data_IF_749499663140
#
_entry.id   IF_749499663140
#
_cell.length_a   1.000
_cell.length_b   1.000
_cell.length_c   1.000
_cell.angle_alpha   90.00
_cell.angle_beta   90.00
_cell.angle_gamma   90.00
#
_symmetry.space_group_name_H-M   'P 1'
#
loop_
_entity.id
_entity.type
_entity.pdbx_description
1 polymer ?
#
# COMPACT_ATOMS: atom_id res chain seq x y z
N UNK A 1 -10.97 -21.10 9.91
CA UNK A 1 -9.89 -20.44 9.18
C UNK A 1 -9.54 -19.51 10.56
N UNK A 2 -8.32 -19.41 10.75
CA UNK A 2 -7.59 -18.27 11.78
C UNK A 2 -8.16 -17.04 11.35
N UNK A 3 -8.45 -15.67 11.86
CA UNK A 3 -8.85 -14.29 11.48
C UNK A 3 -7.85 -14.24 10.94
N UNK A 4 -6.24 -14.19 11.40
CA UNK A 4 -5.11 -13.66 10.78
C UNK A 4 -4.91 -14.20 9.01
N UNK A 5 -5.43 -15.07 9.33
CA UNK A 5 -5.67 -15.70 7.46
C UNK A 5 -6.40 -15.00 6.69
N UNK A 6 -7.49 -14.53 7.51
CA UNK A 6 -8.82 -13.68 6.54
C UNK A 6 -7.96 -11.97 6.50
N UNK A 7 -6.74 -11.76 7.58
CA UNK A 7 -6.57 -10.43 7.21
C UNK A 7 -5.78 -10.27 5.99
N UNK A 8 -4.65 -11.23 6.16
CA UNK A 8 -3.27 -10.93 4.86
C UNK A 8 -3.94 -11.89 3.73
N UNK A 9 -5.20 -12.81 3.70
CA UNK A 9 -6.02 -12.86 2.10
C UNK A 9 -6.91 -12.00 2.19
N UNK A 10 -7.26 -10.63 2.84
CA UNK A 10 -8.10 -10.18 2.04
C UNK A 10 -6.72 -8.73 2.24
N UNK A 11 -5.89 -8.10 2.86
CA UNK A 11 -4.67 -7.18 2.31
C UNK A 11 -4.43 -7.40 1.20
N UNK A 12 -4.19 -8.74 0.85
CA UNK A 12 -3.00 -9.33 -0.49
C UNK A 12 -4.60 -9.18 -1.77
N UNK A 13 -5.18 -9.58 -1.66
CA UNK A 13 -6.66 -9.49 -2.21
C UNK A 13 -7.43 -8.08 -3.07
N UNK A 14 -7.13 -7.31 -1.78
CA UNK A 14 -7.76 -6.17 -2.16
C UNK A 14 -6.41 -5.32 -2.82
N UNK A 15 -5.57 -5.31 -2.68
CA UNK A 15 -4.27 -4.77 -3.40
C UNK A 15 -4.16 -5.61 -5.52
N UNK A 16 -4.43 -6.85 -4.79
CA UNK A 16 -4.64 -7.35 -6.60
C UNK A 16 -5.79 -7.02 -6.86
N UNK A 17 -6.98 -6.83 -6.41
CA UNK A 17 -8.09 -6.51 -7.47
C UNK A 17 -8.74 -4.94 -7.38
N UNK A 18 -7.77 -4.11 -6.55
CA UNK A 18 -7.18 -2.86 -7.42
C UNK A 18 -6.32 -2.69 -8.47
N UNK A 19 -5.29 -3.50 -8.64
CA UNK A 19 -4.35 -3.20 -9.64
C UNK A 19 -4.53 -4.00 -10.92
N UNK A 20 -5.42 -5.40 -10.76
CA UNK A 20 -5.22 -6.18 -12.11
C UNK A 20 -6.82 -6.32 -12.46
N UNK A 21 -7.83 -6.10 -11.74
CA UNK A 21 -9.14 -6.12 -12.12
C UNK A 21 -9.89 -4.53 -13.19
N UNK A 22 -10.33 -4.80 -14.07
CA UNK A 22 -11.08 -3.40 -14.69
C UNK A 22 -12.15 -3.11 -14.05
N UNK A 23 -12.74 -1.54 -13.86
CA UNK A 23 -13.79 -1.25 -13.62
C UNK A 23 -14.92 -2.01 -13.73
N UNK A 24 -15.95 -1.60 -13.22
CA UNK A 24 -17.23 -2.85 -12.94
C UNK A 24 -17.19 -4.34 -12.81
N UNK A 25 -15.96 -4.68 -12.59
CA UNK A 25 -15.99 -6.09 -12.45
C UNK A 25 -16.12 -6.16 -10.97
N UNK A 26 -17.28 -7.19 -11.11
CA UNK A 26 -17.95 -7.53 -9.79
C UNK A 26 -16.69 -8.02 -8.00
N UNK A 27 -15.47 -8.44 -8.28
CA UNK A 27 -14.64 -8.22 -7.31
C UNK A 27 -14.33 -7.21 -6.85
N UNK A 28 -13.46 -6.18 -7.76
CA UNK A 28 -13.19 -5.12 -7.68
C UNK A 28 -14.17 -4.40 -7.17
N UNK A 29 -15.63 -4.33 -7.69
CA UNK A 29 -16.78 -3.50 -6.85
C UNK A 29 -16.68 -3.48 -5.44
N UNK A 30 -16.44 -4.93 -5.04
CA UNK A 30 -16.70 -5.37 -3.64
C UNK A 30 -15.46 -5.29 -2.81
N UNK A 31 -14.87 -4.75 -3.27
CA UNK A 31 -13.40 -4.62 -2.39
C UNK A 31 -13.35 -2.92 -1.27
N UNK A 32 -14.74 -2.28 -1.63
CA UNK A 32 -14.84 -1.24 -0.81
C UNK A 32 -15.67 -1.92 0.29
N UNK A 33 -16.67 -2.69 0.32
CA UNK A 33 -17.12 -3.49 1.36
C UNK A 33 -16.70 -4.33 1.82
N UNK A 34 -15.80 -5.42 1.16
CA UNK A 34 -14.41 -6.27 1.61
C UNK A 34 -13.91 -5.35 3.20
N UNK A 35 -13.16 -4.11 2.63
CA UNK A 35 -12.84 -3.10 3.65
C UNK A 35 -13.04 -2.88 4.60
N UNK A 36 -14.65 -2.53 4.13
CA UNK A 36 -15.39 -2.07 5.38
C UNK A 36 -15.67 -3.24 6.49
N UNK A 37 -16.10 -4.32 5.85
CA UNK A 37 -16.19 -5.37 7.08
C UNK A 37 -14.92 -5.54 7.57
N UNK A 38 -14.03 -5.80 6.94
CA UNK A 38 -12.82 -5.83 7.85
C UNK A 38 -12.52 -4.90 8.63
N UNK A 39 -12.70 -3.32 8.61
CA UNK A 39 -12.36 -2.64 9.64
C UNK A 39 -13.21 -2.92 10.76
N UNK A 40 -14.74 -3.14 10.31
CA UNK A 40 -15.81 -3.03 11.44
C UNK A 40 -15.58 -4.65 12.66
N UNK A 41 -14.53 -5.36 11.45
CA UNK A 41 -14.14 -6.65 12.06
C UNK A 41 -12.90 -6.20 13.48
N UNK A 42 -12.26 -5.51 12.68
CA UNK A 42 -10.39 -5.53 13.32
C UNK A 42 -11.32 -3.98 14.66
N UNK A 43 -12.10 -3.80 14.63
CA UNK A 43 -12.60 -2.43 15.96
C UNK A 43 -13.70 -3.29 17.21
N UNK A 44 -13.19 -4.41 16.66
CA UNK A 44 -13.85 -5.45 17.66
C UNK A 44 -12.67 -6.05 18.73
N UNK A 45 -13.08 -5.42 20.27
CA UNK A 45 -12.10 -5.48 21.19
C UNK A 45 -11.80 -6.60 21.15
N UNK A 46 -12.22 -8.25 20.92
CA UNK A 46 -11.79 -9.10 21.19
C UNK A 46 -11.17 -10.01 19.97
N UNK A 47 -10.66 -9.28 18.90
CA UNK A 47 -9.87 -9.83 18.24
C UNK A 47 -8.68 -9.10 18.54
N UNK A 48 -7.67 -10.35 18.69
CA UNK A 48 -5.74 -10.16 18.63
C UNK A 48 -5.07 -10.64 17.54
N UNK A 49 -4.91 -9.94 17.21
CA UNK A 49 -3.52 -10.10 16.14
C UNK A 49 -2.29 -10.65 16.98
N UNK A 50 -1.82 -11.74 16.81
CA UNK A 50 -0.89 -12.58 16.86
C UNK A 50 0.71 -11.71 16.45
N UNK A 51 1.99 -11.06 17.10
CA UNK A 51 3.03 -11.38 16.14
C UNK A 51 3.70 -12.26 17.44
N UNK A 52 3.96 -12.95 16.09
CA UNK A 52 4.70 -14.49 16.39
C UNK A 52 6.42 -14.13 16.44
N UNK A 53 6.73 -12.89 16.36
CA UNK A 53 8.47 -12.21 16.44
C UNK A 53 8.83 -12.12 17.48
N UNK A 54 7.46 -11.48 18.28
CA UNK A 54 8.66 -11.17 19.69
C UNK A 54 8.05 -12.06 21.31
N UNK A 55 9.25 -12.61 21.40
CA UNK A 55 9.35 -13.36 22.71
C UNK A 55 9.22 -12.10 23.87
N UNK A 56 8.63 -12.62 25.07
CA UNK A 56 8.17 -12.05 26.31
C UNK A 56 8.96 -12.51 27.34
N UNK A 57 10.18 -12.04 28.37
CA UNK A 57 10.88 -12.80 29.22
C UNK A 57 9.78 -12.62 30.46
N UNK A 58 9.06 -14.55 30.45
CA UNK A 58 8.43 -14.23 31.64
C UNK A 58 8.38 -13.39 33.15
N UNK A 59 9.77 -13.71 33.45
CA UNK A 59 10.14 -12.58 34.55
C UNK A 59 9.77 -10.92 34.58
N UNK A 60 9.36 -10.18 33.80
CA UNK A 60 9.19 -8.84 33.06
C UNK A 60 8.28 -8.73 32.52
N UNK A 61 6.65 -9.95 32.38
CA UNK A 61 5.59 -9.49 32.36
C UNK A 61 4.50 -8.89 33.26
N UNK A 62 5.09 -8.78 34.08
CA UNK A 62 3.68 -8.35 35.36
C UNK A 62 4.57 -7.27 35.41
N UNK A 63 5.67 -6.99 35.58
CA UNK A 63 6.29 -5.09 35.47
C UNK A 63 5.69 -4.12 34.23
N UNK A 64 5.76 -5.35 33.17
CA UNK A 64 5.72 -4.58 32.21
C UNK A 64 3.95 -4.19 31.51
N UNK A 65 3.39 -5.14 31.57
CA UNK A 65 1.85 -5.47 31.55
C UNK A 65 1.24 -5.26 32.49
N UNK A 66 1.70 -5.51 33.39
CA UNK A 66 0.46 -5.28 34.80
C UNK A 66 -0.41 -6.80 34.82
N UNK A 67 -0.59 -6.88 35.79
CA UNK A 67 -1.66 -8.18 36.72
C UNK A 67 -2.72 -7.84 35.96
N UNK A 68 -3.72 -7.37 35.14
CA UNK A 68 -4.98 -7.78 34.81
C UNK A 68 -5.03 -9.00 33.76
N UNK A 69 -5.74 -9.72 34.38
CA UNK A 69 -6.41 -11.23 33.27
C UNK A 69 -7.27 -10.94 32.42
N UNK A 70 -6.70 -11.28 31.06
CA UNK A 70 -7.51 -11.47 29.96
C UNK A 70 -8.36 -12.36 30.34
N UNK A 71 -9.44 -12.57 30.13
CA UNK A 71 -10.50 -13.98 30.14
C UNK A 71 -11.12 -14.50 29.00
N UNK A 72 -10.23 -15.61 28.12
CA UNK A 72 -10.06 -15.86 26.97
C UNK A 72 -10.98 -16.99 27.24
N UNK A 73 -12.60 -16.57 26.40
CA UNK A 73 -13.27 -17.92 26.34
C UNK A 73 -12.60 -19.47 25.62
N UNK A 74 -12.59 -20.62 26.81
CA UNK A 74 -12.52 -21.89 25.70
C UNK A 74 -10.21 -21.80 25.94
N UNK A 75 -9.81 -20.75 26.65
CA UNK A 75 -8.35 -21.53 26.49
C UNK A 75 -7.97 -21.09 28.19
N UNK A 76 -7.94 -22.21 28.80
CA UNK A 76 -8.15 -22.43 30.02
C UNK A 76 -6.66 -22.66 30.77
N UNK A 77 -5.40 -23.21 30.01
CA UNK A 77 -4.35 -23.49 29.54
C UNK A 77 -3.07 -22.96 29.75
N UNK A 78 -3.28 -21.10 29.76
CA UNK A 78 -2.51 -20.12 30.01
C UNK A 78 -2.71 -19.17 31.11
N UNK A 79 -1.68 -18.92 30.97
CA UNK A 79 -2.07 -17.23 32.22
C UNK A 79 -1.87 -16.03 30.89
N UNK A 80 -2.86 -14.81 30.75
CA UNK A 80 -2.79 -14.07 29.94
C UNK A 80 -3.10 -12.86 30.95
N UNK A 81 -2.07 -11.73 30.57
CA UNK A 81 -2.03 -10.78 31.57
C UNK A 81 -2.61 -9.35 30.29
N UNK A 82 -3.49 -8.90 30.35
CA UNK A 82 -3.87 -7.67 29.36
C UNK A 82 -3.55 -6.37 30.11
N UNK A 83 -2.90 -5.72 29.34
CA UNK A 83 -2.76 -4.60 29.51
C UNK A 83 -3.77 -3.22 28.74
N UNK A 84 -4.69 -3.92 27.98
CA UNK A 84 -5.61 -2.41 27.57
C UNK A 84 -5.43 -3.08 25.57
N UNK A 85 -4.45 -2.35 25.69
CA UNK A 85 -3.44 -2.40 24.24
C UNK A 85 -3.11 -3.76 23.47
N UNK A 86 -2.68 -4.31 24.41
CA UNK A 86 -1.67 -5.86 24.29
C UNK A 86 -2.17 -6.46 25.59
N UNK A 87 -2.59 -8.34 24.47
CA UNK A 87 -2.38 -8.96 25.66
C UNK A 87 -1.28 -9.95 25.24
N UNK A 88 -0.39 -10.39 26.58
CA UNK A 88 0.36 -11.63 26.51
C UNK A 88 0.14 -13.21 27.15
N UNK A 89 -0.15 -13.59 26.25
CA UNK A 89 -0.27 -15.47 27.13
C UNK A 89 0.79 -16.23 26.88
N UNK A 90 1.43 -17.04 28.36
CA UNK A 90 2.52 -17.96 28.72
C UNK A 90 1.93 -19.01 28.26
N UNK A 91 2.29 -19.73 27.76
CA UNK A 91 1.95 -21.27 27.45
C UNK A 91 2.39 -22.41 28.61
N UNK A 92 1.97 -23.92 28.71
CA UNK A 92 2.56 -24.92 29.61
C UNK A 92 4.04 -24.89 29.30
N UNK A 93 4.15 -24.67 28.41
CA UNK A 93 6.04 -24.87 27.97
C UNK A 93 6.39 -23.77 28.18
N UNK A 94 6.32 -22.41 28.51
CA UNK A 94 6.63 -21.54 29.18
C UNK A 94 7.06 -20.15 27.67
N UNK A 95 6.47 -20.80 26.98
CA UNK A 95 6.70 -20.17 25.98
C UNK A 95 5.74 -18.49 25.16
N UNK A 96 6.41 -17.38 25.39
CA UNK A 96 5.24 -16.24 25.51
C UNK A 96 4.79 -16.22 24.40
N UNK A 97 3.89 -15.68 23.93
CA UNK A 97 2.96 -15.19 23.08
C UNK A 97 3.08 -13.92 23.24
N UNK A 98 3.01 -12.76 22.56
CA UNK A 98 2.63 -10.77 22.56
C UNK A 98 1.19 -10.69 21.05
N UNK A 99 0.05 -10.34 21.86
CA UNK A 99 -1.05 -10.68 20.82
C UNK A 99 -1.13 -9.09 21.04
N UNK A 100 -1.80 -7.85 19.71
CA UNK A 100 -1.97 -6.64 19.73
C UNK A 100 -3.79 -6.07 19.36
N UNK A 101 -4.44 -6.12 20.32
CA UNK A 101 -5.51 -5.31 20.02
C UNK A 101 -5.90 -4.26 18.93
N UNK A 102 -6.15 -4.35 17.74
CA UNK A 102 -6.53 -3.59 16.71
C UNK A 102 -7.51 -2.30 16.97
N UNK A 103 -8.61 -3.21 18.07
CA UNK A 103 -9.71 -2.27 18.59
C UNK A 103 -9.14 -0.74 18.98
N UNK A 104 -7.83 -1.06 20.18
CA UNK A 104 -7.42 0.18 20.52
C UNK A 104 -6.23 1.23 19.79
N UNK A 105 -6.34 0.66 18.78
CA UNK A 105 -5.10 1.86 17.61
C UNK A 105 -5.98 2.91 17.83
N UNK A 106 -4.67 4.06 17.91
CA UNK A 106 -5.48 5.79 18.12
C UNK A 106 -6.12 5.98 19.52
N UNK A 107 -6.28 4.43 20.15
CA UNK A 107 -7.04 5.13 21.29
C UNK A 107 -6.08 4.87 22.67
N UNK A 108 -4.80 4.19 22.61
CA UNK A 108 -3.90 4.54 23.26
C UNK A 108 -2.47 5.42 22.56
N UNK A 109 -1.85 5.79 23.81
CA UNK A 109 -1.04 6.79 23.80
C UNK A 109 0.53 6.28 22.96
N UNK A 110 0.58 4.70 23.64
CA UNK A 110 1.75 3.76 22.95
C UNK A 110 1.35 3.82 21.59
N UNK A 111 0.24 3.54 20.89
CA UNK A 111 -0.20 3.71 19.50
C UNK A 111 0.55 4.84 18.24
N UNK A 112 0.52 5.57 19.18
CA UNK A 112 1.59 7.33 18.20
C UNK A 112 2.74 6.86 17.79
N UNK A 113 3.57 5.93 18.21
CA UNK A 113 4.71 5.73 17.38
C UNK A 113 4.50 4.59 16.64
N UNK A 114 3.26 3.88 16.55
CA UNK A 114 2.91 3.22 15.05
C UNK A 114 3.12 3.89 14.38
N UNK A 115 2.23 4.97 13.97
CA UNK A 115 2.22 6.00 12.74
C UNK A 115 3.58 6.63 12.21
N UNK A 116 4.83 6.11 13.41
CA UNK A 116 5.94 6.67 12.70
C UNK A 116 6.12 5.65 12.09
N UNK A 117 5.82 4.19 11.83
CA UNK A 117 6.35 3.25 11.23
C UNK A 117 5.52 3.03 9.70
N UNK A 118 4.05 3.98 9.98
CA UNK A 118 3.75 3.52 8.50
C UNK A 118 3.39 4.98 7.73
N UNK A 119 3.64 5.86 8.65
CA UNK A 119 3.63 7.72 8.14
C UNK A 119 5.28 7.97 7.27
N UNK A 120 6.37 7.25 7.14
CA UNK A 120 7.04 7.00 6.54
C UNK A 120 7.09 6.81 4.80
N UNK A 121 6.16 6.27 5.15
CA UNK A 121 5.50 5.99 3.83
C UNK A 121 4.12 6.94 2.99
N UNK A 122 3.66 7.96 3.83
CA UNK A 122 2.75 8.80 3.67
C UNK A 122 2.52 9.99 3.41
N UNK A 123 3.63 10.23 2.53
CA UNK A 123 3.16 11.78 1.53
C UNK A 123 0.80 11.76 1.06
N UNK A 124 0.88 11.67 2.10
CA UNK A 124 -1.17 11.38 2.15
C UNK A 124 -1.38 12.35 1.01
N UNK A 125 -0.65 13.78 0.72
CA UNK A 125 -1.26 14.78 -0.64
C UNK A 125 -0.08 15.02 -1.30
N UNK A 126 0.69 14.17 -1.77
CA UNK A 126 1.67 14.07 -3.00
C UNK A 126 0.84 15.04 -4.31
N UNK A 127 -0.24 14.50 -4.59
CA UNK A 127 -0.67 14.82 -5.77
C UNK A 127 -1.07 16.59 -5.31
N UNK A 128 -1.74 17.06 -4.54
CA UNK A 128 -1.92 18.27 -3.95
C UNK A 128 -0.21 18.82 -4.28
N UNK A 129 0.84 18.71 -3.57
CA UNK A 129 2.39 19.45 -3.56
C UNK A 129 2.91 19.32 -5.28
N UNK A 130 2.23 18.07 -6.00
CA UNK A 130 2.68 18.36 -7.40
C UNK A 130 1.83 19.60 -8.15
N UNK A 131 0.74 19.32 -7.80
CA UNK A 131 -0.05 19.92 -8.53
C UNK A 131 -0.02 21.30 -8.29
N UNK A 132 0.58 22.03 -6.75
CA UNK A 132 0.94 22.74 -6.70
C UNK A 132 2.23 23.60 -6.98
N UNK A 133 3.34 22.41 -7.29
CA UNK A 133 4.94 23.29 -7.33
C UNK A 133 4.81 22.83 -9.48
N UNK A 134 4.11 22.43 -9.55
CA UNK A 134 3.62 22.61 -11.15
C UNK A 134 2.63 23.31 -11.74
N UNK A 135 2.11 24.06 -10.89
CA UNK A 135 0.70 24.79 -11.29
C UNK A 135 0.10 23.93 -12.39
N UNK A 136 -0.13 22.83 -11.63
CA UNK A 136 -1.51 21.99 -12.75
C UNK A 136 -2.89 21.87 -11.88
N UNK A 137 -3.61 21.19 -12.33
CA UNK A 137 -5.25 21.04 -11.47
C UNK A 137 -4.81 19.45 -11.26
N UNK A 138 -5.73 18.90 -10.60
CA UNK A 138 -5.71 17.82 -9.47
C UNK A 138 -5.48 16.70 -9.83
N UNK A 139 -6.17 17.09 -11.26
CA UNK A 139 -6.08 15.29 -12.16
C UNK A 139 -5.08 15.41 -12.88
N UNK A 140 -4.56 16.53 -13.92
CA UNK A 140 -3.43 16.64 -14.41
C UNK A 140 -1.86 16.38 -13.47
N UNK A 141 -2.32 16.41 -12.40
CA UNK A 141 -1.02 15.96 -11.61
C UNK A 141 -0.97 14.65 -10.80
N UNK A 142 -1.93 13.74 -10.70
CA UNK A 142 -2.46 12.51 -10.85
C UNK A 142 -2.05 11.99 -11.84
N UNK A 143 -1.94 11.92 -12.99
CA UNK A 143 -2.24 11.51 -14.19
C UNK A 143 -0.57 11.73 -14.67
N UNK A 144 -0.13 12.60 -13.95
CA UNK A 144 1.27 12.86 -14.28
C UNK A 144 2.27 12.11 -13.31
N UNK A 145 2.14 11.59 -12.00
CA UNK A 145 1.94 11.04 -11.40
C UNK A 145 1.98 9.27 -11.56
N UNK A 146 0.96 9.08 -12.20
CA UNK A 146 0.79 7.71 -12.63
C UNK A 146 1.69 7.25 -13.44
N UNK A 147 2.10 8.52 -14.77
CA UNK A 147 3.07 8.20 -15.50
C UNK A 147 4.62 8.07 -15.24
N UNK A 148 4.99 8.81 -14.10
CA UNK A 148 5.86 8.46 -13.57
C UNK A 148 5.98 7.28 -12.53
N UNK A 149 5.02 6.84 -11.47
CA UNK A 149 5.21 5.60 -10.96
C UNK A 149 5.06 4.35 -11.97
N UNK A 150 3.83 4.08 -12.21
CA UNK A 150 3.31 2.99 -12.60
C UNK A 150 3.43 2.23 -13.91
N UNK A 151 4.20 0.85 -13.56
CA UNK A 151 4.52 0.01 -14.83
C UNK A 151 3.62 0.10 -15.98
N UNK A 152 2.09 0.39 -16.21
CA UNK A 152 1.65 0.03 -17.42
C UNK A 152 0.35 1.22 -17.42
N UNK A 153 0.42 2.55 -16.96
CA UNK A 153 -0.57 3.36 -17.30
C UNK A 153 -1.16 3.82 -18.69
N UNK A 154 -1.42 2.89 -19.25
CA UNK A 154 -2.79 2.77 -20.66
C UNK A 154 -3.86 3.63 -20.17
N UNK A 155 -4.27 4.27 -21.42
CA UNK A 155 -5.54 4.87 -21.58
C UNK A 155 -6.81 4.15 -20.62
N UNK A 156 -6.48 3.10 -20.74
CA UNK A 156 -7.65 2.17 -20.20
C UNK A 156 -7.68 2.43 -18.89
N UNK A 157 -6.72 2.18 -18.57
CA UNK A 157 -6.20 1.45 -16.97
C UNK A 157 -6.21 2.75 -16.23
N UNK A 158 -5.77 4.20 -16.67
CA UNK A 158 -5.85 4.77 -15.82
C UNK A 158 -7.16 5.77 -15.94
N UNK A 159 -8.38 5.41 -16.96
CA UNK A 159 -9.60 5.74 -16.52
C UNK A 159 -10.47 4.82 -15.63
N UNK A 160 -9.51 3.67 -15.60
CA UNK A 160 -10.37 2.59 -14.32
C UNK A 160 -9.76 2.99 -13.36
N UNK A 161 -8.41 3.02 -12.96
CA UNK A 161 -8.14 3.97 -11.53
C UNK A 161 -8.93 4.59 -10.81
N UNK A 162 -8.43 5.73 -11.51
CA UNK A 162 -9.34 6.84 -11.50
C UNK A 162 -10.93 7.41 -11.35
N UNK A 163 -11.73 6.49 -11.94
CA UNK A 163 -12.82 6.56 -12.50
C UNK A 163 -13.08 7.82 -13.16
N UNK A 164 -12.51 7.85 -14.22
CA UNK A 164 -12.63 9.13 -15.07
C UNK A 164 -13.24 9.37 -16.40
N UNK A 165 -14.44 9.95 -16.67
CA UNK A 165 -14.52 9.70 -17.79
C UNK A 165 -13.66 10.20 -19.13
N UNK A 166 -13.85 9.98 -20.34
CA UNK A 166 -12.76 9.83 -21.65
C UNK A 166 -12.67 11.25 -22.00
N UNK A 167 -13.59 12.60 -21.41
CA UNK A 167 -13.13 13.84 -21.40
C UNK A 167 -12.59 14.16 -20.32
N UNK A 168 -12.62 14.27 -19.05
CA UNK A 168 -11.95 13.99 -17.80
C UNK A 168 -10.05 13.85 -18.28
N UNK A 169 -10.60 12.67 -18.95
CA UNK A 169 -9.11 12.28 -18.94
C UNK A 169 -8.19 12.85 -19.61
N UNK A 170 -9.35 13.14 -20.96
CA UNK A 170 -8.42 13.64 -22.05
C UNK A 170 -7.99 15.55 -21.71
N UNK A 171 -8.95 16.25 -21.08
CA UNK A 171 -8.50 17.48 -19.90
C UNK A 171 -7.29 17.43 -19.46
N UNK A 172 -7.33 16.65 -18.75
CA UNK A 172 -5.99 16.00 -18.05
C UNK A 172 -5.09 16.21 -18.90
N UNK A 173 -5.14 15.24 -19.28
CA UNK A 173 -3.85 15.11 -20.80
C UNK A 173 -3.23 16.19 -21.00
N UNK A 174 -4.46 17.18 -21.74
CA UNK A 174 -3.59 18.53 -22.89
C UNK A 174 -3.36 19.61 -21.65
N UNK A 175 -3.76 19.37 -20.74
CA UNK A 175 -2.91 20.47 -19.45
C UNK A 175 -1.71 19.93 -19.23
N UNK A 176 -0.72 18.52 -19.13
CA UNK A 176 0.07 18.05 -19.17
C UNK A 176 1.20 18.45 -20.43
N UNK A 177 0.08 18.41 -21.62
CA UNK A 177 0.83 18.69 -22.74
C UNK A 177 1.50 20.14 -22.91
N UNK A 178 0.07 20.99 -22.79
CA UNK A 178 0.49 22.56 -23.15
C UNK A 178 1.59 23.12 -21.84
N UNK A 179 1.84 22.25 -20.62
CA UNK A 179 3.20 22.57 -19.58
C UNK A 179 3.92 21.56 -19.99
N UNK A 180 4.23 21.21 -21.52
CA UNK A 180 5.42 20.22 -21.86
C UNK A 180 6.18 19.09 -21.06
N UNK A 181 5.22 18.72 -19.93
CA UNK A 181 5.66 17.26 -19.14
C UNK A 181 5.42 16.02 -19.76
N UNK A 182 4.44 16.19 -20.96
CA UNK A 182 4.50 14.86 -21.76
C UNK A 182 4.70 15.74 -23.30
N UNK A 183 4.67 14.52 -23.89
CA UNK A 183 4.66 14.38 -25.58
C UNK A 183 3.80 13.33 -26.10
N UNK A 184 3.02 13.68 -27.29
CA UNK A 184 2.47 12.81 -28.07
C UNK A 184 3.47 12.21 -28.60
N UNK A 185 2.68 10.67 -28.45
CA UNK A 185 3.27 9.59 -29.40
C UNK A 185 2.90 8.43 -29.87
N UNK A 186 3.52 7.64 -30.77
CA UNK A 186 2.37 6.55 -30.68
C UNK A 186 4.03 5.30 -30.20
N UNK A 187 3.64 4.21 -29.55
CA UNK A 187 4.81 2.92 -28.89
C UNK A 187 3.89 1.68 -28.66
N UNK A 188 4.33 0.76 -29.93
CA UNK A 188 4.11 -0.71 -29.56
C UNK A 188 3.81 -1.26 -28.38
N UNK A 189 2.22 -1.51 -28.04
CA UNK A 189 1.79 -2.25 -26.72
C UNK A 189 1.48 -1.16 -25.55
N UNK A 190 1.72 0.20 -25.88
CA UNK A 190 1.86 1.26 -24.62
C UNK A 190 0.33 1.61 -24.50
N UNK A 191 -0.79 1.12 -25.34
CA UNK A 191 -2.40 1.12 -24.80
C UNK A 191 -2.70 3.05 -24.62
N UNK A 192 -2.03 4.01 -24.84
CA UNK A 192 -1.77 5.53 -24.61
C UNK A 192 -1.09 6.38 -25.72
N UNK A 193 -1.56 7.22 -25.79
CA UNK A 193 -0.99 7.99 -26.94
C UNK A 193 -0.09 9.54 -26.17
N UNK A 194 0.06 9.71 -24.72
CA UNK A 194 0.89 10.59 -23.79
C UNK A 194 1.96 9.63 -23.24
N UNK A 195 3.32 10.51 -23.42
CA UNK A 195 3.85 9.74 -23.11
C UNK A 195 5.18 10.79 -22.21
N UNK A 196 5.89 10.29 -21.07
CA UNK A 196 7.14 11.17 -20.35
C UNK A 196 8.12 11.23 -21.62
N UNK A 197 8.89 13.02 -21.42
CA UNK A 197 9.93 12.94 -22.19
C UNK A 197 10.82 11.90 -21.96
N UNK A 198 11.76 11.06 -22.63
CA UNK A 198 12.86 10.81 -22.95
C UNK A 198 12.66 8.89 -23.66
N UNK A 199 14.12 8.09 -24.01
CA UNK A 199 13.87 7.01 -24.27
C UNK A 199 13.02 6.06 -24.22
N UNK A 200 12.48 5.49 -24.86
CA UNK A 200 11.09 4.21 -25.12
C UNK A 200 12.53 2.72 -24.83
N UNK A 201 12.07 1.80 -24.08
CA UNK A 201 12.78 0.87 -24.17
C UNK A 201 11.46 -0.36 -24.77
N UNK A 202 12.04 -0.69 -25.99
CA UNK A 202 11.15 -2.26 -26.12
C UNK A 202 11.69 -3.06 -26.09
N UNK A 203 11.86 -4.28 -25.56
CA UNK A 203 11.73 -5.67 -25.26
C UNK A 203 11.09 -6.20 -25.93
N UNK A 204 11.92 -7.37 -26.48
CA UNK A 204 11.84 -8.27 -27.65
C UNK A 204 11.19 -10.01 -27.15
N UNK A 205 11.56 -10.07 -26.18
CA UNK A 205 11.91 -11.63 -25.47
C UNK A 205 12.07 -12.17 -24.83
N UNK A 206 11.53 -12.52 -24.14
CA UNK A 206 11.58 -13.02 -22.51
C UNK A 206 10.65 -12.54 -21.30
N UNK A 207 9.52 -12.65 -21.42
CA UNK A 207 8.38 -13.06 -20.74
C UNK A 207 8.39 -12.08 -19.38
N UNK A 208 8.82 -11.20 -18.88
CA UNK A 208 8.92 -10.45 -17.60
C UNK A 208 9.38 -8.88 -17.58
N UNK A 209 9.25 -8.44 -18.68
CA UNK A 209 9.71 -6.99 -18.57
C UNK A 209 8.65 -6.05 -19.91
N UNK A 210 8.16 -5.42 -19.53
CA UNK A 210 6.65 -4.80 -20.10
C UNK A 210 7.95 -3.49 -20.94
N UNK A 211 7.80 -3.03 -21.58
CA UNK A 211 7.69 -2.13 -22.77
C UNK A 211 7.60 -1.05 -22.09
N UNK A 212 8.94 0.26 -21.67
CA UNK A 212 8.25 1.02 -20.95
C UNK A 212 9.46 2.25 -20.91
N UNK A 213 9.37 3.45 -20.09
CA UNK A 213 10.17 4.84 -20.60
C UNK A 213 11.42 4.59 -19.96
N UNK A 214 12.62 4.89 -20.51
CA UNK A 214 13.65 4.24 -19.99
C UNK A 214 13.70 4.79 -18.48
N UNK A 215 13.58 5.59 -17.99
CA UNK A 215 13.53 6.30 -16.50
C UNK A 215 12.86 5.25 -15.18
N UNK A 216 12.60 4.89 -15.88
CA UNK A 216 11.80 3.55 -14.81
C UNK A 216 12.40 2.51 -14.70
N UNK A 217 13.48 2.05 -15.16
CA UNK A 217 14.68 1.21 -14.84
C UNK A 217 15.57 1.28 -13.65
N UNK A 218 15.61 2.99 -13.23
CA UNK A 218 16.11 3.53 -12.55
C UNK A 218 15.04 2.97 -11.00
N UNK A 219 13.84 3.10 -11.31
CA UNK A 219 12.65 3.33 -10.43
C UNK A 219 12.98 1.49 -9.54
N UNK A 220 13.12 0.51 -10.84
CA UNK A 220 13.15 -1.12 -10.81
C UNK A 220 14.37 -1.39 -10.33
N UNK A 221 16.01 -0.57 -10.50
CA UNK A 221 17.21 -1.19 -10.24
C UNK A 221 17.42 -0.47 -8.89
N UNK A 222 16.82 0.54 -8.28
CA UNK A 222 16.61 1.58 -6.88
C UNK A 222 15.56 0.53 -5.76
N UNK A 223 14.87 -0.22 -6.59
CA UNK A 223 14.03 -1.54 -5.75
C UNK A 223 14.67 -2.74 -5.18
N UNK A 224 15.75 -2.68 -6.47
CA UNK A 224 16.08 -4.07 -6.24
C UNK A 224 17.59 -3.78 -5.26
N UNK A 225 18.21 -2.85 -5.34
CA UNK A 225 19.31 -2.14 -4.42
C UNK A 225 19.21 -2.35 -3.13
N UNK A 226 17.61 -2.16 -2.35
CA UNK A 226 17.47 -1.84 -1.31
C UNK A 226 17.66 -3.22 -0.66
N UNK A 227 17.98 -3.26 0.71
CA UNK A 227 18.48 -4.28 1.13
C UNK A 227 17.17 -5.17 1.50
N UNK A 228 16.55 -5.65 0.67
CA UNK A 228 15.16 -6.87 0.74
C UNK A 228 14.92 -7.49 -0.33
N UNK A 229 14.75 -8.55 0.04
CA UNK A 229 14.60 -9.70 -0.89
C UNK A 229 14.01 -9.98 -1.93
N UNK A 230 14.50 -9.81 -3.25
CA UNK A 230 13.79 -9.86 -4.49
C UNK A 230 12.82 -10.86 -5.23
N UNK A 231 11.37 -10.40 -4.64
CA UNK A 231 10.86 -10.73 -5.78
C UNK A 231 9.48 -9.70 -5.95
N UNK A 232 8.44 -9.92 -6.80
CA UNK A 232 7.59 -9.10 -7.17
C UNK A 232 6.75 -8.10 -5.91
N UNK A 233 7.50 -7.43 -5.22
CA UNK A 233 6.79 -7.31 -3.67
C UNK A 233 7.68 -6.20 -2.94
N UNK A 234 6.44 -5.14 -2.69
CA UNK A 234 6.51 -4.30 -1.66
C UNK A 234 7.00 -2.98 -1.62
N UNK A 235 6.78 -2.01 -2.92
CA UNK A 235 6.45 -0.48 -1.99
C UNK A 235 5.36 -0.61 -1.67
N UNK A 236 5.11 0.33 -0.65
CA UNK A 236 3.80 0.74 -0.61
C UNK A 236 3.46 1.85 -1.43
N UNK A 237 2.35 1.45 -2.46
CA UNK A 237 1.61 2.60 -3.45
C UNK A 237 2.24 3.85 -3.11
N UNK A 238 2.01 4.68 -2.40
CA UNK A 238 2.39 5.78 -1.72
C UNK A 238 4.08 6.16 -1.68
N UNK A 239 4.50 5.35 -1.47
CA UNK A 239 6.44 5.57 -1.97
C UNK A 239 6.95 5.36 -2.67
N UNK A 240 6.33 4.64 -3.80
CA UNK A 240 6.61 4.56 -5.39
C UNK A 240 6.29 5.84 -6.13
N UNK A 241 5.01 6.44 -5.46
CA UNK A 241 4.64 7.70 -6.32
C UNK A 241 5.67 8.39 -6.15
N UNK A 242 6.23 8.85 -4.35
CA UNK A 242 7.14 9.50 -3.75
C UNK A 242 8.39 9.78 -3.90
N UNK A 243 8.90 8.65 -4.19
CA UNK A 243 10.35 8.09 -4.78
C UNK A 243 10.52 8.37 -6.20
N UNK A 244 9.16 7.96 -7.12
CA UNK A 244 8.72 8.67 -8.64
C UNK A 244 9.41 9.68 -8.64
N UNK A 245 8.65 10.94 -8.08
CA UNK A 245 9.01 12.14 -8.17
C UNK A 245 9.95 12.71 -7.82
N UNK A 246 10.42 12.50 -6.48
CA UNK A 246 11.73 13.18 -6.47
C UNK A 246 12.93 12.61 -7.52
N UNK A 247 12.90 11.36 -7.96
CA UNK A 247 13.66 11.31 -8.67
C UNK A 247 12.97 11.10 -10.47
N UNK A 248 11.98 11.90 -10.46
CA UNK A 248 11.90 12.48 -11.70
C UNK A 248 13.01 13.05 -12.67
N UNK A 249 12.60 12.70 -14.24
CA UNK A 249 13.74 13.28 -15.16
C UNK A 249 13.27 14.96 -14.69
N UNK A 250 14.26 16.03 -15.32
CA UNK A 250 14.18 17.20 -15.68
C UNK A 250 13.59 17.51 -16.69
N UNK A 251 12.11 18.25 -16.48
CA UNK A 251 11.83 18.21 -17.81
C UNK A 251 12.59 19.29 -18.88
#
# INVERSE_FOLDING_TARGET
MRFTAIVEAVTTGLRWAYAELPAGDPVRDGVAQARDLLLRRLDNPDVLLNNPVRHVPPDTITGRFGTVRYLRRGEHDADFVDDGLTVVGIDREGRSGLFFRPAELDKDERTGHLDLTVTESSDTDLVRKVAEELGLDVDAAALYLQFLALPEPTDHNVRTWNHWSPARHRKAGTTLLGRKLVVHGSRTRAGRTLFLPGEWIEYDWLGSVHPREKFKDDLTAAAETSDRPGSFDWWLLPDRFAFAWNNRPAP
#
